data_IF_830286098707
#
_entry.id   IF_830286098707
#
_cell.length_a   1.000
_cell.length_b   1.000
_cell.length_c   1.000
_cell.angle_alpha   90.00
_cell.angle_beta   90.00
_cell.angle_gamma   90.00
#
_symmetry.space_group_name_H-M   'P 1'
#
loop_
_entity.id
_entity.type
_entity.pdbx_description
1 polymer ?
#
# COMPACT_ATOMS: atom_id res chain seq x y z
N UNK A 1 -6.62 12.84 11.98
CA UNK A 1 -6.80 11.83 10.44
C UNK A 1 -6.30 10.91 10.89
N UNK A 2 -7.23 9.39 10.81
CA UNK A 2 -6.71 7.69 10.27
C UNK A 2 -5.40 7.85 9.64
N UNK A 3 -4.30 7.13 9.68
CA UNK A 3 -3.71 7.17 8.85
C UNK A 3 -3.33 5.79 8.29
N UNK A 4 -3.87 4.85 8.86
CA UNK A 4 -3.93 3.26 8.80
C UNK A 4 -5.17 2.89 7.55
N UNK A 5 -6.05 4.10 7.27
CA UNK A 5 -7.43 3.89 5.98
C UNK A 5 -7.01 4.08 5.02
N UNK A 6 -5.92 2.98 4.75
CA UNK A 6 -5.57 2.79 3.35
C UNK A 6 -6.88 0.87 2.54
N UNK A 7 -6.80 1.70 1.33
CA UNK A 7 -7.58 0.48 0.22
C UNK A 7 -6.23 -0.07 -0.48
N UNK A 8 -6.03 -1.20 -0.91
CA UNK A 8 -4.50 -1.58 -1.73
C UNK A 8 -5.51 -2.62 -2.92
N UNK A 9 -4.73 -2.41 -3.65
CA UNK A 9 -4.90 -2.79 -5.20
C UNK A 9 -3.58 -3.01 -5.74
N UNK A 10 -3.64 -4.41 -5.30
CA UNK A 10 -1.86 -5.43 -5.67
C UNK A 10 -2.14 -5.60 -7.28
N UNK A 11 -3.07 -5.57 -8.15
CA UNK A 11 -3.35 -6.07 -9.64
C UNK A 11 -2.69 -4.18 -10.42
N UNK A 12 -3.23 -3.33 -10.21
CA UNK A 12 -2.26 -2.07 -10.19
C UNK A 12 -1.38 -1.38 -9.57
N UNK A 13 -1.20 -2.17 -8.45
CA UNK A 13 0.32 -1.61 -7.64
C UNK A 13 -0.26 -0.64 -6.86
N UNK A 14 -1.17 0.17 -6.68
CA UNK A 14 -1.38 1.30 -5.93
C UNK A 14 -2.29 0.64 -4.38
N UNK A 15 -2.35 2.17 -4.13
CA UNK A 15 -3.19 2.31 -2.60
C UNK A 15 -3.95 3.97 -2.61
N UNK A 16 -5.23 3.57 -1.96
CA UNK A 16 -5.96 5.01 -1.86
C UNK A 16 -6.43 5.33 0.01
N UNK A 17 -5.90 5.94 0.06
CA UNK A 17 -6.44 6.78 1.80
C UNK A 17 -7.75 7.41 1.47
N UNK A 18 -8.41 7.24 2.25
CA UNK A 18 -9.80 7.79 2.46
C UNK A 18 -9.67 9.39 2.56
N UNK A 19 -8.20 9.87 2.61
CA UNK A 19 -7.87 11.69 2.49
C UNK A 19 -8.33 11.32 0.70
N UNK A 20 -8.21 10.74 -0.11
CA UNK A 20 -8.05 11.09 -1.27
C UNK A 20 -6.72 10.44 -1.67
N UNK A 21 -5.70 10.39 -0.77
CA UNK A 21 -4.25 10.80 -1.10
C UNK A 21 -4.23 9.22 -1.73
N UNK A 22 -2.78 9.24 -2.71
CA UNK A 22 -2.86 7.94 -3.46
C UNK A 22 -1.43 7.65 -3.39
N UNK A 23 -0.81 6.35 -3.37
CA UNK A 23 0.34 5.98 -3.60
C UNK A 23 0.61 4.78 -4.99
N UNK A 24 1.57 4.73 -5.96
CA UNK A 24 1.73 3.59 -6.67
C UNK A 24 3.16 3.09 -6.64
N UNK A 25 3.67 1.96 -6.63
CA UNK A 25 4.39 1.54 -6.55
C UNK A 25 5.12 0.60 -8.18
N UNK A 26 6.20 0.84 -8.10
CA UNK A 26 7.43 0.39 -9.22
C UNK A 26 7.64 -0.89 -8.66
N UNK A 27 7.53 -1.84 -9.84
CA UNK A 27 8.27 -3.19 -9.23
C UNK A 27 7.37 -3.94 -8.19
N UNK A 28 8.10 -4.78 -7.33
CA UNK A 28 7.17 -5.44 -6.61
C UNK A 28 6.74 -4.87 -5.45
N UNK A 29 5.74 -5.28 -4.77
CA UNK A 29 5.24 -4.99 -3.37
C UNK A 29 6.12 -5.33 -2.38
N UNK A 30 6.84 -6.36 -2.17
CA UNK A 30 7.76 -6.88 -1.20
C UNK A 30 9.67 -6.19 -1.22
N UNK A 31 9.55 -5.29 -2.70
CA UNK A 31 10.72 -4.81 -3.08
C UNK A 31 10.65 -3.74 -4.23
N UNK A 32 9.83 -2.85 -3.23
CA UNK A 32 9.57 -1.60 -4.47
C UNK A 32 11.05 -1.12 -5.38
N UNK A 33 10.64 -0.95 -6.55
CA UNK A 33 11.68 -0.20 -6.98
C UNK A 33 11.59 1.60 -7.02
N UNK A 34 10.45 2.10 -7.10
CA UNK A 34 10.15 3.22 -7.04
C UNK A 34 8.90 3.26 -6.26
N UNK A 35 8.66 4.62 -5.40
CA UNK A 35 7.06 5.24 -5.12
C UNK A 35 6.74 6.22 -5.48
N UNK A 36 5.28 6.93 -5.94
CA UNK A 36 5.26 7.60 -6.78
C UNK A 36 3.97 8.31 -5.80
N UNK A 37 3.82 9.04 -4.82
CA UNK A 37 2.81 9.65 -4.51
C UNK A 37 2.04 10.92 -5.20
N UNK A 38 0.80 10.91 -5.22
CA UNK A 38 0.18 12.19 -5.98
C UNK A 38 -1.48 12.01 -5.13
N UNK A 39 -1.95 13.33 -5.42
CA UNK A 39 -2.98 13.53 -4.76
C UNK A 39 -2.95 14.06 -3.02
N UNK A 40 -2.05 15.18 -3.08
CA UNK A 40 -1.54 15.24 -1.50
C UNK A 40 -2.78 16.12 -1.25
N UNK A 41 -3.34 15.96 -0.31
CA UNK A 41 -4.51 17.02 0.75
C UNK A 41 -3.70 18.35 1.04
N UNK A 42 -4.46 19.40 0.50
CA UNK A 42 -3.36 20.76 0.52
C UNK A 42 -3.30 21.26 1.74
N UNK A 43 -4.06 20.94 3.02
CA UNK A 43 -3.75 21.02 4.26
C UNK A 43 -3.14 20.44 5.20
N UNK A 44 -2.23 19.00 4.87
CA UNK A 44 -1.27 18.42 5.06
C UNK A 44 0.21 18.95 5.77
N UNK A 45 0.49 19.02 6.96
CA UNK A 45 2.46 19.29 7.38
C UNK A 45 2.87 18.30 6.38
N UNK A 46 4.20 18.58 6.20
CA UNK A 46 5.23 17.73 6.04
C UNK A 46 5.63 16.34 6.61
N UNK A 47 5.30 16.53 7.95
CA UNK A 47 5.22 15.49 8.88
C UNK A 47 4.22 14.49 8.72
N UNK A 48 3.10 15.07 8.17
CA UNK A 48 1.62 14.13 8.12
C UNK A 48 1.79 13.58 6.78
N UNK A 49 2.23 14.11 5.95
CA UNK A 49 2.32 13.79 4.07
C UNK A 49 3.63 12.40 4.31
N UNK A 50 4.60 12.69 5.05
CA UNK A 50 5.69 11.20 4.93
C UNK A 50 5.06 10.31 6.04
N UNK A 51 3.97 10.85 7.34
CA UNK A 51 3.91 9.81 7.97
C UNK A 51 2.74 8.78 6.91
N UNK A 52 1.85 9.57 6.06
CA UNK A 52 0.64 8.96 5.16
C UNK A 52 1.42 8.15 3.76
N UNK A 53 2.83 8.35 3.14
CA UNK A 53 3.93 7.50 2.33
C UNK A 53 3.97 5.99 3.21
N UNK A 54 4.81 6.58 4.81
CA UNK A 54 5.00 5.16 5.48
C UNK A 54 3.86 4.15 5.32
N UNK A 55 2.27 4.95 5.82
CA UNK A 55 1.16 4.07 6.58
C UNK A 55 0.95 2.94 5.04
N UNK A 56 0.97 3.86 3.67
CA UNK A 56 0.68 3.49 2.78
C UNK A 56 1.52 1.94 2.10
N UNK A 57 2.45 2.67 1.80
CA UNK A 57 3.89 1.52 1.72
C UNK A 57 3.80 0.05 2.63
N UNK A 58 3.14 0.36 3.77
CA UNK A 58 3.02 -0.49 5.21
C UNK A 58 1.55 -1.24 4.54
N UNK A 59 0.82 -0.74 4.35
CA UNK A 59 -0.30 -1.42 4.06
C UNK A 59 0.01 -2.05 2.34
N UNK A 60 0.49 -1.96 1.72
CA UNK A 60 0.71 -2.36 0.23
C UNK A 60 1.35 -3.96 0.65
N UNK A 61 2.61 -3.59 1.51
CA UNK A 61 3.52 -4.75 1.77
C UNK A 61 2.79 -5.78 2.90
N UNK A 62 1.72 -5.55 3.09
CA UNK A 62 0.99 -6.05 4.22
C UNK A 62 0.28 -7.29 3.49
N UNK A 63 -1.06 -6.29 2.51
CA UNK A 63 -1.33 -7.17 1.62
C UNK A 63 -0.95 -7.97 0.51
N UNK A 64 0.50 -7.60 0.14
CA UNK A 64 1.46 -8.65 -0.54
C UNK A 64 1.42 -9.60 0.00
N UNK A 65 2.17 -9.60 1.42
CA UNK A 65 2.00 -10.55 2.13
C UNK A 65 1.15 -11.80 2.73
N UNK A 66 -0.07 -11.25 3.32
CA UNK A 66 -1.30 -12.03 3.08
C UNK A 66 -1.50 -12.57 1.87
N UNK A 67 -2.03 -11.78 0.60
CA UNK A 67 -1.49 -12.69 -1.00
C UNK A 67 -0.83 -13.93 -0.85
N UNK A 68 0.66 -13.58 -0.34
CA UNK A 68 1.47 -14.99 -0.71
C UNK A 68 1.22 -15.97 0.27
N UNK A 69 0.70 -15.51 1.38
CA UNK A 69 0.03 -16.74 2.17
C UNK A 69 -1.10 -17.40 2.52
N UNK A 70 -1.70 -16.61 1.70
CA UNK A 70 -3.12 -17.42 0.95
C UNK A 70 -3.24 -18.00 -0.21
N UNK A 71 -1.88 -17.60 -1.14
CA UNK A 71 -1.76 -18.47 -2.42
C UNK A 71 -1.53 -20.06 -1.87
N UNK A 72 0.42 -19.79 -0.53
CA UNK A 72 0.83 -20.83 -0.29
C UNK A 72 -0.33 -22.14 0.87
N UNK A 73 -1.14 -21.55 1.15
CA UNK A 73 -1.93 -22.74 2.20
C UNK A 73 -3.48 -23.26 1.34
N UNK A 74 -3.61 -22.38 0.15
CA UNK A 74 -4.38 -23.13 -0.74
C UNK A 74 -3.36 -24.49 -1.68
N UNK A 75 -2.13 -23.72 -2.04
CA UNK A 75 -1.03 -25.22 -2.24
C UNK A 75 -1.12 -26.64 -1.28
N UNK A 76 -1.10 -26.13 -0.14
CA UNK A 76 -0.92 -27.21 1.07
C UNK A 76 -2.10 -27.89 1.20
N UNK A 77 -3.27 -27.38 0.92
CA UNK A 77 -4.54 -28.03 1.03
C UNK A 77 -5.11 -28.50 0.09
N UNK A 78 -4.45 -28.62 -0.84
CA UNK A 78 -4.75 -29.76 -2.31
C UNK A 78 -3.64 -30.68 -2.81
N UNK A 79 -2.90 -30.35 -2.30
CA UNK A 79 -1.45 -31.75 -2.26
C UNK A 79 -1.68 -32.81 -1.27
#
# INVERSE_FOLDING_TARGET
MDFEAWNVDLESMSAYHTSGFRISIEGSPMQPLGVSPSHFPNDLSAVEQARLIRCGMKAIKNAAKASIQAANKYDEAVS
#
